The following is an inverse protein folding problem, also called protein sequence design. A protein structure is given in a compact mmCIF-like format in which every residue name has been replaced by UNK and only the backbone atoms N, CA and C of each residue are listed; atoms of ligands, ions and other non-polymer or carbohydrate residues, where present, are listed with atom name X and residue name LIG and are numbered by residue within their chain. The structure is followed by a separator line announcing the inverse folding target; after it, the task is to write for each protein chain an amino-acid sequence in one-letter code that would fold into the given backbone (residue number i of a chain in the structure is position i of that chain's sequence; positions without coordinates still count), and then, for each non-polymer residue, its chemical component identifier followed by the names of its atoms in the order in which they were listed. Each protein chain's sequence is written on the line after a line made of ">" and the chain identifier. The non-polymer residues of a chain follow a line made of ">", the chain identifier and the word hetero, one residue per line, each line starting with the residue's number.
data_IF_075952788033
#
_entry.id   IF_075952788033
#
_cell.length_a   1.000
_cell.length_b   1.000
_cell.length_c   1.000
_cell.angle_alpha   90.00
_cell.angle_beta   90.00
_cell.angle_gamma   90.00
#
_symmetry.space_group_name_H-M   'P 1'
#
loop_
_entity.id
_entity.type
_entity.pdbx_description
1 polymer ?
#
# COMPACT_ATOMS: atom_id res chain seq x y z
N UNK A 1 24.53 5.76 20.29
CA UNK A 1 24.96 5.40 20.18
C UNK A 1 24.47 5.00 20.56
N UNK A 2 23.50 4.73 20.05
CA UNK A 2 23.76 4.12 19.85
C UNK A 2 23.37 3.83 20.27
N UNK A 3 23.30 3.77 20.04
CA UNK A 3 23.02 3.23 19.68
C UNK A 3 22.82 2.43 20.09
N UNK A 4 23.06 2.31 19.55
CA UNK A 4 22.65 1.86 19.94
C UNK A 4 22.59 1.41 19.76
N UNK A 5 22.24 1.21 19.61
CA UNK A 5 21.86 0.85 18.97
C UNK A 5 21.16 1.35 18.21
N UNK A 6 21.59 2.13 18.01
CA UNK A 6 20.84 3.12 17.10
C UNK A 6 20.78 2.03 15.82
N UNK A 7 19.85 1.26 15.60
CA UNK A 7 19.73 0.96 14.27
C UNK A 7 18.27 0.94 14.19
N UNK A 8 17.69 1.52 14.91
CA UNK A 8 16.30 1.71 14.58
C UNK A 8 16.09 3.08 14.34
N UNK A 9 17.23 3.68 14.19
CA UNK A 9 16.64 4.60 13.24
C UNK A 9 16.36 4.58 11.74
N UNK A 10 17.03 3.52 11.11
CA UNK A 10 16.90 3.54 9.83
C UNK A 10 15.47 2.96 9.96
N UNK A 11 14.47 1.87 10.35
CA UNK A 11 13.56 1.82 10.60
C UNK A 11 12.54 3.04 10.61
N UNK A 12 12.88 3.94 11.21
CA UNK A 12 11.89 5.45 11.16
C UNK A 12 11.82 6.13 10.47
N UNK A 13 12.89 5.66 9.67
CA UNK A 13 13.69 6.75 7.83
C UNK A 13 12.82 5.42 6.97
N UNK A 14 12.34 4.36 7.43
CA UNK A 14 11.95 3.63 5.93
C UNK A 14 10.54 3.36 6.73
N UNK A 15 10.03 4.43 7.59
CA UNK A 15 8.15 3.60 7.80
C UNK A 15 7.28 3.98 6.56
N UNK A 16 7.18 3.14 6.23
CA UNK A 16 6.04 2.51 5.12
C UNK A 16 5.06 1.47 5.61
N UNK A 17 4.38 1.59 5.36
CA UNK A 17 3.36 0.31 5.09
C UNK A 17 2.92 -0.05 4.06
N UNK A 18 2.93 -1.60 3.68
CA UNK A 18 2.63 -1.95 2.17
C UNK A 18 1.91 -3.17 2.14
N UNK A 19 1.73 -3.15 0.89
CA UNK A 19 0.38 -4.41 0.31
C UNK A 19 0.74 -5.05 -0.82
N UNK A 20 0.45 -6.19 -1.47
CA UNK A 20 0.63 -6.48 -2.56
C UNK A 20 -0.45 -6.45 -3.69
N UNK A 21 -0.42 -6.50 -4.83
CA UNK A 21 -1.53 -6.70 -5.48
C UNK A 21 -1.15 -7.03 -7.15
N UNK A 22 -2.14 -7.28 -7.80
CA UNK A 22 -2.33 -8.29 -9.22
C UNK A 22 -2.25 -7.17 -10.13
N UNK A 23 -2.28 -7.30 -11.13
CA UNK A 23 -2.24 -6.44 -12.47
C UNK A 23 -3.38 -6.86 -13.44
N UNK A 24 -3.99 -6.03 -13.64
CA UNK A 24 -5.38 -6.40 -14.00
C UNK A 24 -5.46 -6.17 -15.87
N UNK A 25 -5.75 -6.90 -16.70
CA UNK A 25 -5.89 -6.82 -18.05
C UNK A 25 -5.48 -5.22 -18.77
N UNK A 26 -6.33 -4.00 -18.05
CA UNK A 26 -6.14 -3.36 -18.39
C UNK A 26 -5.40 -2.12 -17.98
N UNK A 27 -4.22 -3.03 -17.44
CA UNK A 27 -2.85 -2.65 -16.72
C UNK A 27 -3.18 -1.64 -16.11
N UNK A 28 -4.65 -1.85 -14.95
CA UNK A 28 -4.61 -1.23 -13.69
C UNK A 28 -4.38 -2.26 -12.71
N UNK A 29 -4.21 -1.62 -11.60
CA UNK A 29 -4.41 -2.36 -10.45
C UNK A 29 -5.22 -3.06 -9.63
N UNK A 30 -5.47 -4.00 -9.21
CA UNK A 30 -6.69 -4.67 -8.52
C UNK A 30 -6.04 -5.10 -7.19
N UNK A 31 -7.11 -4.03 -6.02
CA UNK A 31 -7.13 -4.29 -4.99
C UNK A 31 -8.19 -4.97 -4.17
N UNK A 32 -8.46 -5.89 -3.87
CA UNK A 32 -9.67 -6.16 -3.32
C UNK A 32 -11.03 -5.83 -4.32
N UNK A 33 -11.17 -5.98 -5.55
CA UNK A 33 -12.23 -5.96 -6.58
C UNK A 33 -12.21 -4.02 -6.62
N UNK A 34 -11.19 -2.94 -5.86
CA UNK A 34 -11.23 -1.72 -6.46
C UNK A 34 -9.89 -1.47 -6.93
N UNK A 35 -9.76 -0.43 -7.95
CA UNK A 35 -9.03 -0.01 -9.65
C UNK A 35 -7.79 1.26 -8.66
N UNK A 36 -6.37 0.71 -8.78
CA UNK A 36 -5.84 1.48 -8.24
C UNK A 36 -5.33 1.88 -9.68
N UNK A 37 -4.54 3.12 -10.60
CA UNK A 37 -4.21 3.45 -11.61
C UNK A 37 -2.69 3.82 -11.31
N UNK A 38 -2.00 3.17 -12.00
CA UNK A 38 -0.11 2.80 -12.36
C UNK A 38 -0.21 3.00 -13.37
N UNK A 39 1.09 3.85 -13.40
CA UNK A 39 2.05 3.68 -14.74
C UNK A 39 3.08 2.57 -14.47
N UNK A 40 2.82 1.42 -14.99
CA UNK A 40 3.00 0.18 -15.23
C UNK A 40 4.64 0.40 -15.88
N UNK A 41 5.25 1.42 -16.88
CA UNK A 41 5.83 1.64 -17.56
C UNK A 41 7.20 2.45 -16.62
N UNK A 42 6.95 2.77 -15.43
CA UNK A 42 7.62 3.24 -14.99
C UNK A 42 8.05 2.65 -13.45
N UNK A 43 7.58 1.46 -13.56
CA UNK A 43 7.67 0.56 -12.50
C UNK A 43 8.30 -0.75 -12.59
N UNK A 44 7.82 -1.27 -13.95
CA UNK A 44 8.98 -1.95 -15.13
C UNK A 44 9.72 -1.98 -15.73
N UNK A 45 11.09 -2.43 -15.15
CA UNK A 45 12.40 -1.90 -15.86
C UNK A 45 12.16 -2.29 -17.48
N UNK A 46 12.48 -1.10 -18.59
CA UNK A 46 12.98 -1.67 -19.32
C UNK A 46 11.19 -1.70 -20.29
N UNK A 47 10.41 -1.37 -19.53
CA UNK A 47 8.84 -1.55 -20.33
C UNK A 47 8.60 -0.68 -21.18
N UNK A 48 8.04 -0.45 -22.19
CA UNK A 48 6.75 0.65 -22.66
C UNK A 48 5.58 0.02 -23.27
N UNK A 49 4.90 0.26 -23.67
CA UNK A 49 3.36 0.46 -24.20
C UNK A 49 3.30 0.69 -25.59
N UNK A 50 2.99 -0.71 -25.94
CA UNK A 50 3.18 -0.69 -27.89
C UNK A 50 1.63 -0.73 -28.33
N UNK A 51 0.73 -0.15 -28.99
CA UNK A 51 -0.48 -0.74 -29.19
C UNK A 51 -1.18 -0.98 -28.69
N UNK A 52 -1.22 -0.97 -27.05
CA UNK A 52 -2.07 -0.75 -26.08
C UNK A 52 -1.66 -1.97 -24.94
N UNK A 53 -0.58 -2.45 -26.00
CA UNK A 53 0.22 -3.63 -24.95
C UNK A 53 1.61 -3.32 -24.52
N UNK A 54 1.72 -3.49 -23.30
CA UNK A 54 3.03 -3.40 -22.25
C UNK A 54 3.59 -4.42 -23.21
N UNK A 55 5.15 -3.92 -23.10
CA UNK A 55 6.06 -5.08 -23.89
C UNK A 55 7.56 -4.62 -22.88
N UNK A 56 8.57 -5.32 -23.58
CA UNK A 56 9.58 -5.01 -22.94
C UNK A 56 10.59 -4.56 -23.88
N UNK A 57 12.27 -4.51 -23.73
CA UNK A 57 12.98 -4.19 -24.28
C UNK A 57 13.37 -4.50 -25.85
N UNK A 58 12.82 -6.40 -25.93
CA UNK A 58 12.76 -6.84 -27.37
C UNK A 58 11.25 -6.60 -27.96
N UNK A 59 10.25 -5.65 -27.51
CA UNK A 59 8.96 -5.43 -27.88
C UNK A 59 8.14 -6.86 -27.98
N UNK A 60 9.04 -7.78 -26.89
CA UNK A 60 7.15 -8.63 -26.63
C UNK A 60 6.80 -8.64 -25.39
N UNK A 61 5.53 -9.11 -25.59
CA UNK A 61 4.32 -9.01 -24.71
C UNK A 61 4.89 -9.70 -23.24
N UNK A 62 4.28 -8.51 -22.33
CA UNK A 62 4.84 -9.02 -20.91
C UNK A 62 3.48 -9.81 -20.06
N UNK A 63 4.50 -11.09 -19.68
CA UNK A 63 2.97 -11.70 -18.91
C UNK A 63 3.10 -11.27 -17.55
N UNK A 64 1.73 -10.15 -17.66
CA UNK A 64 1.38 -9.96 -16.46
C UNK A 64 0.64 -10.49 -15.52
N UNK A 65 0.18 -11.92 -15.70
CA UNK A 65 -0.27 -12.72 -14.95
C UNK A 65 0.72 -13.36 -13.97
N UNK A 66 2.21 -12.97 -13.69
CA UNK A 66 2.85 -13.31 -13.52
C UNK A 66 3.81 -12.64 -12.27
N UNK A 67 3.30 -11.06 -12.74
CA UNK A 67 3.97 -10.26 -12.13
C UNK A 67 3.18 -9.85 -10.92
N UNK A 68 3.61 -9.18 -9.69
CA UNK A 68 2.77 -8.79 -8.45
C UNK A 68 3.57 -7.13 -7.83
N UNK A 69 2.45 -6.18 -8.19
CA UNK A 69 3.24 -4.85 -7.65
C UNK A 69 3.24 -4.56 -6.07
N UNK A 70 4.08 -4.50 -5.10
CA UNK A 70 4.41 -3.72 -4.10
C UNK A 70 3.97 -2.10 -4.09
N UNK A 71 2.71 -1.94 -3.37
CA UNK A 71 2.05 -0.65 -3.10
C UNK A 71 2.91 -0.63 -1.92
N UNK A 72 3.63 0.72 -1.42
CA UNK A 72 3.72 1.55 -0.43
C UNK A 72 3.04 2.68 -0.37
N UNK A 73 2.71 3.07 1.03
CA UNK A 73 2.48 4.54 1.92
C UNK A 73 2.64 4.83 2.89
N UNK A 74 2.88 5.66 3.36
CA UNK A 74 2.89 6.51 4.99
C UNK A 74 2.08 6.39 6.01
N UNK A 75 2.10 5.46 6.52
CA UNK A 75 1.15 5.44 7.82
C UNK A 75 0.27 6.32 8.26
N UNK A 76 0.71 7.75 8.20
CA UNK A 76 -0.18 8.69 8.32
C UNK A 76 -0.59 9.44 7.25
N UNK A 77 -0.46 9.22 6.15
CA UNK A 77 -0.89 9.33 4.54
C UNK A 77 -2.35 8.38 4.68
N UNK A 78 -2.27 7.42 5.55
CA UNK A 78 -4.12 6.77 5.09
C UNK A 78 -4.62 7.04 6.60
N UNK A 79 -6.29 7.38 6.05
CA UNK A 79 -7.25 7.91 7.07
C UNK A 79 -8.40 6.56 6.75
N UNK A 80 -8.62 6.75 8.67
CA UNK A 80 -9.55 5.69 8.78
C UNK A 80 -10.84 6.93 8.70
N UNK A 81 -11.80 5.79 7.99
CA UNK A 81 -13.12 6.13 7.78
C UNK A 81 -13.88 4.77 8.61
N UNK A 82 -15.46 5.48 9.43
CA UNK A 82 -16.11 4.69 9.87
C UNK A 82 -17.19 4.17 8.58
N UNK A 83 -17.52 4.77 7.38
CA UNK A 83 -17.59 4.46 6.15
C UNK A 83 -17.14 3.76 5.84
N UNK A 84 -17.56 2.42 5.71
CA UNK A 84 -17.04 1.09 4.72
C UNK A 84 -16.97 1.38 3.50
N UNK A 85 -17.84 1.87 2.79
CA UNK A 85 -17.93 2.32 1.48
C UNK A 85 -16.53 3.25 1.04
N UNK A 86 -15.55 4.15 1.92
CA UNK A 86 -15.37 5.56 1.88
C UNK A 86 -13.97 5.00 1.16
N UNK A 87 -13.12 4.13 1.78
CA UNK A 87 -12.11 3.47 1.38
C UNK A 87 -12.02 2.36 0.72
N UNK A 88 -10.14 2.30 0.57
CA UNK A 88 -10.06 1.47 -0.58
C UNK A 88 -10.11 -0.41 -0.20
N UNK A 89 -10.26 0.35 1.24
CA UNK A 89 -10.24 -1.70 2.08
C UNK A 89 -10.85 -1.64 2.85
N UNK A 90 -11.41 -2.50 3.71
CA UNK A 90 -11.85 -2.29 5.10
C UNK A 90 -11.12 -3.27 5.45
N UNK A 91 -11.13 -3.05 7.12
CA UNK A 91 -10.37 -3.93 7.93
C UNK A 91 -10.58 -3.57 9.96
N UNK A 92 -10.18 -4.15 10.63
CA UNK A 92 -10.85 -4.23 12.29
C UNK A 92 -9.16 -3.76 12.52
N UNK A 93 -9.17 -2.80 13.74
CA UNK A 93 -8.15 -2.70 14.48
C UNK A 93 -8.01 -3.96 15.80
N UNK A 94 -6.67 -3.83 15.28
CA UNK A 94 -6.26 -5.47 16.56
C UNK A 94 -5.25 -4.81 17.39
N UNK A 95 -4.53 -3.70 16.78
CA UNK A 95 -3.03 -3.06 17.97
C UNK A 95 -3.56 -1.46 17.90
N UNK A 96 -3.05 -1.35 18.78
CA UNK A 96 -3.11 0.70 19.17
C UNK A 96 -1.96 0.41 19.76
N UNK A 97 -1.19 1.87 19.84
CA UNK A 97 -0.04 1.82 20.59
C UNK A 97 -0.11 3.72 20.87
N UNK A 98 -0.23 4.27 21.64
CA UNK A 98 -0.06 5.87 21.87
C UNK A 98 1.54 6.33 21.67
N UNK A 99 2.00 6.87 21.13
CA UNK A 99 3.35 7.44 20.54
C UNK A 99 3.30 8.79 21.31
N UNK A 100 2.90 9.41 21.84
CA UNK A 100 3.13 10.59 22.30
C UNK A 100 2.47 11.98 21.54
N UNK A 101 2.14 11.68 20.21
CA UNK A 101 1.54 13.06 19.98
C UNK A 101 0.07 12.59 18.57
N UNK A 102 0.33 11.00 18.72
CA UNK A 102 -1.04 10.63 17.67
C UNK A 102 -0.55 8.92 18.42
N UNK A 103 -1.11 8.19 17.69
CA UNK A 103 -1.73 6.65 17.70
C UNK A 103 -1.53 5.73 16.59
N UNK A 104 -0.63 4.87 16.87
CA UNK A 104 -0.23 3.68 15.54
C UNK A 104 -1.14 2.92 15.81
N UNK A 105 -1.76 2.88 14.84
CA UNK A 105 -2.66 1.30 14.96
C UNK A 105 -2.14 0.38 14.22
N UNK A 106 -2.66 -1.29 14.11
CA UNK A 106 -2.18 -2.30 13.38
C UNK A 106 -3.87 -2.58 12.87
N UNK A 107 -4.06 -2.56 11.21
CA UNK A 107 -5.26 -3.02 11.16
C UNK A 107 -5.26 -3.95 10.14
N UNK A 108 -5.83 -5.17 10.50
CA UNK A 108 -6.03 -6.31 9.69
C UNK A 108 -7.38 -6.24 8.56
N UNK A 109 -6.53 -6.23 7.19
CA UNK A 109 -7.98 -5.88 6.25
C UNK A 109 -8.74 -7.82 6.26
N UNK A 110 -9.51 -7.72 5.82
CA UNK A 110 -10.88 -8.06 5.68
C UNK A 110 -9.78 -9.62 4.75
N UNK A 111 -8.50 -8.76 3.49
CA UNK A 111 -8.16 -10.15 2.99
C UNK A 111 -7.00 -10.71 3.88
N UNK A 112 -6.83 -10.43 4.77
CA UNK A 112 -5.57 -11.21 6.15
C UNK A 112 -4.32 -9.86 5.53
N UNK A 113 -4.06 -9.04 5.07
CA UNK A 113 -3.29 -8.21 4.88
C UNK A 113 -3.07 -7.04 6.29
N UNK A 114 -1.92 -6.87 7.29
CA UNK A 114 -1.68 -6.13 8.43
C UNK A 114 -1.42 -4.71 7.83
N UNK A 115 -1.75 -3.29 7.97
CA UNK A 115 -1.28 -2.43 7.60
C UNK A 115 -1.70 -1.25 8.65
N UNK A 116 0.04 -0.45 8.77
CA UNK A 116 -0.11 0.55 10.26
C UNK A 116 -0.76 1.75 9.61
N UNK A 117 -1.60 2.36 10.29
CA UNK A 117 -2.17 3.55 10.32
C UNK A 117 -1.70 4.48 11.30
N UNK A 118 -1.29 5.48 11.23
CA UNK A 118 -1.15 6.48 12.09
C UNK A 118 -1.60 7.87 12.22
N UNK A 119 -2.54 8.19 13.15
CA UNK A 119 -3.52 9.11 13.35
C UNK A 119 -3.51 9.87 14.87
N UNK A 120 -3.85 10.90 14.35
CA UNK A 120 -3.84 11.79 15.85
C UNK A 120 -5.33 11.70 16.83
N UNK A 121 -6.58 11.07 16.05
CA UNK A 121 -7.80 10.81 17.17
C UNK A 121 -7.64 9.11 17.55
N UNK A 122 -8.43 9.05 18.39
CA UNK A 122 -8.34 7.82 19.17
C UNK A 122 -9.63 7.23 18.15
N UNK A 123 -8.95 5.90 17.71
CA UNK A 123 -10.39 5.13 17.91
C UNK A 123 -10.10 3.58 18.62
N UNK A 124 -11.46 3.01 18.77
CA UNK A 124 -11.47 1.94 19.66
C UNK A 124 -10.68 0.65 18.62
N UNK A 125 -10.73 -0.19 19.61
CA UNK A 125 -9.74 -1.73 19.74
C UNK A 125 -11.12 -2.47 18.86
N UNK A 126 -11.00 -3.28 17.48
CA UNK A 126 -11.98 -3.93 17.45
C UNK A 126 -13.12 -3.35 16.49
N UNK A 127 -12.96 -2.03 16.82
CA UNK A 127 -13.86 -1.77 15.85
C UNK A 127 -13.46 -1.61 13.77
N UNK A 128 -14.15 -1.75 13.30
CA UNK A 128 -14.02 -1.98 11.74
C UNK A 128 -14.34 -0.71 11.15
N UNK A 129 -13.24 -0.12 10.27
CA UNK A 129 -12.55 1.04 9.45
C UNK A 129 -12.41 0.50 7.86
N UNK A 130 -12.67 1.50 6.97
CA UNK A 130 -12.24 1.52 5.72
C UNK A 130 -10.78 2.22 5.59
N UNK A 131 -9.70 2.22 4.92
CA UNK A 131 -8.71 2.89 4.52
C UNK A 131 -8.33 3.85 3.58
N UNK A 132 -8.78 4.99 3.64
CA UNK A 132 -8.67 5.95 2.60
C UNK A 132 -6.94 6.46 2.26
N UNK A 133 -6.87 5.77 0.62
CA UNK A 133 -5.44 5.85 0.44
C UNK A 133 -5.57 6.36 -0.31
N UNK A 134 -4.89 8.34 -0.26
CA UNK A 134 -4.87 9.01 -1.89
C UNK A 134 -3.86 8.29 -2.87
N UNK A 135 -4.46 7.64 -4.35
CA UNK A 135 -3.19 7.69 -5.07
C UNK A 135 -1.76 8.09 -5.15
N UNK A 136 -1.90 9.54 -5.19
CA UNK A 136 -0.43 10.38 -5.45
C UNK A 136 0.15 10.25 -3.78
N UNK A 137 -0.10 9.71 -3.09
CA UNK A 137 0.46 9.01 -1.65
C UNK A 137 1.22 8.07 -1.61
N UNK A 138 1.00 6.74 -2.46
CA UNK A 138 1.31 5.73 -3.35
C UNK A 138 2.52 6.03 -3.67
N UNK A 139 3.18 4.76 -3.28
CA UNK A 139 4.37 4.33 -4.34
C UNK A 139 4.57 2.61 -4.63
N UNK A 140 5.03 2.49 -5.74
CA UNK A 140 5.13 1.16 -6.67
C UNK A 140 6.12 1.21 -7.32
N UNK A 141 5.75 -0.62 -6.60
CA UNK A 141 7.23 -1.50 -6.52
C UNK A 141 6.94 -2.34 -7.61
N UNK A 142 8.10 -2.98 -8.31
CA UNK A 142 7.71 -4.49 -8.93
C UNK A 142 8.14 -5.56 -7.69
N UNK A 143 7.35 -6.06 -7.41
CA UNK A 143 7.56 -7.58 -6.21
C UNK A 143 8.98 -8.25 -6.94
N UNK A 144 9.60 -8.53 -6.15
CA UNK A 144 10.88 -9.60 -6.69
C UNK A 144 10.40 -11.33 -6.07
#
# INVERSE_FOLDING_TARGET
>A
QLEPDGIHVMVAEDHTTSFVTSINADYTLDFNGKVINCDLTKVIPKSSMSGGTLVDENKESIDISKLKIVVSIQPYDIKMSDDIEEGLVSGRIINLIYKGDHYSYVIRTEYGHDLIVDDEYLWNMDDTVSLVMPEDKMKFQLKK
#
